data_IF_651099623586
#
_entry.id   IF_651099623586
#
_cell.length_a   1.000
_cell.length_b   1.000
_cell.length_c   1.000
_cell.angle_alpha   90.00
_cell.angle_beta   90.00
_cell.angle_gamma   90.00
#
_symmetry.space_group_name_H-M   'P 1'
#
loop_
_entity.id
_entity.type
_entity.pdbx_description
1 polymer ?
#
# COMPACT_ATOMS: atom_id res chain seq x y z
N UNK A 1 -9.63 9.24 -2.54
CA UNK A 1 -8.61 9.30 -3.04
C UNK A 1 -7.60 9.93 -2.90
N UNK A 2 -6.33 9.35 -2.98
CA UNK A 2 -4.76 9.60 -2.64
C UNK A 2 -4.66 10.63 -3.75
N UNK A 3 -4.10 12.15 -3.24
CA UNK A 3 -3.33 12.39 -4.23
C UNK A 3 -2.21 13.28 -3.41
N UNK A 4 -1.21 13.85 -4.35
CA UNK A 4 0.12 14.61 -3.82
C UNK A 4 0.23 16.27 -3.80
N UNK A 5 0.01 16.85 -3.19
CA UNK A 5 -0.43 18.59 -3.49
C UNK A 5 0.94 19.09 -2.56
N UNK A 6 2.23 19.99 -3.27
CA UNK A 6 2.63 20.62 -2.38
C UNK A 6 3.59 19.53 -1.32
N UNK A 7 4.18 18.82 -1.77
CA UNK A 7 4.91 17.68 -1.04
C UNK A 7 3.97 17.38 0.39
N UNK A 8 2.95 17.22 0.36
CA UNK A 8 1.90 16.53 1.02
C UNK A 8 1.16 15.61 0.57
N UNK A 9 1.00 14.34 0.99
CA UNK A 9 0.48 13.23 0.76
C UNK A 9 -1.39 13.32 1.21
N UNK A 10 -2.19 14.17 0.73
CA UNK A 10 -2.90 13.78 1.45
C UNK A 10 -4.22 12.69 0.69
N UNK A 11 -5.23 12.14 1.89
CA UNK A 11 -5.74 11.18 1.59
C UNK A 11 -7.02 11.95 2.40
N UNK A 12 -8.82 11.21 2.34
CA UNK A 12 -9.48 11.55 2.90
C UNK A 12 -9.77 12.35 4.53
N UNK A 13 -8.59 11.57 5.45
CA UNK A 13 -8.61 11.58 6.57
C UNK A 13 -7.28 12.06 7.21
N UNK A 14 -6.20 12.02 6.05
CA UNK A 14 -4.48 12.08 5.97
C UNK A 14 -4.00 13.09 5.47
N UNK A 15 -2.53 13.89 6.35
CA UNK A 15 -2.27 14.55 5.98
C UNK A 15 -0.16 14.34 5.94
N UNK A 16 0.21 13.76 5.34
CA UNK A 16 1.73 13.61 5.76
C UNK A 16 2.64 14.35 4.65
N UNK A 17 3.60 15.11 5.59
CA UNK A 17 4.59 15.83 5.04
C UNK A 17 5.52 14.78 4.17
N UNK A 18 5.82 14.66 3.05
CA UNK A 18 7.10 14.31 2.65
C UNK A 18 8.57 14.43 2.94
N UNK A 19 8.38 16.04 3.69
CA UNK A 19 10.22 16.56 3.94
C UNK A 19 10.84 15.07 4.80
N UNK A 20 10.04 14.27 5.61
CA UNK A 20 10.55 13.67 6.51
C UNK A 20 10.37 12.49 6.19
N UNK A 21 10.06 11.46 5.18
CA UNK A 21 9.49 10.26 4.15
C UNK A 21 11.20 10.00 4.00
N UNK A 22 11.55 8.69 4.45
CA UNK A 22 13.26 8.18 4.34
C UNK A 22 13.12 6.89 3.62
N UNK A 23 11.53 6.61 3.42
CA UNK A 23 11.36 5.30 2.28
C UNK A 23 9.88 5.07 2.32
N UNK A 24 9.26 4.71 1.13
CA UNK A 24 8.23 4.66 0.69
C UNK A 24 8.12 3.00 -0.22
N UNK A 25 7.30 2.19 0.17
CA UNK A 25 7.33 0.88 -0.44
C UNK A 25 5.85 0.23 -0.65
N UNK A 26 5.63 -0.44 -1.73
CA UNK A 26 4.47 -0.75 -2.16
C UNK A 26 4.28 -2.68 -1.72
N UNK A 27 2.83 -2.58 -0.91
CA UNK A 27 2.41 -3.89 -0.42
C UNK A 27 1.24 -4.30 -1.08
N UNK A 28 1.20 -5.89 -1.34
CA UNK A 28 0.36 -6.13 -1.63
C UNK A 28 -0.49 -7.08 -1.10
N UNK A 29 -1.61 -7.30 0.40
CA UNK A 29 -1.73 -7.92 0.77
C UNK A 29 -3.09 -8.62 0.50
N UNK A 30 -2.85 -10.29 0.89
CA UNK A 30 -4.29 -10.78 0.37
C UNK A 30 -5.48 -10.50 1.84
N UNK A 31 -6.35 -10.32 1.26
CA UNK A 31 -7.78 -9.83 2.15
C UNK A 31 -8.64 -11.51 2.78
N UNK A 32 -7.52 -11.74 3.91
CA UNK A 32 -8.43 -12.67 4.30
C UNK A 32 -9.96 -11.98 5.23
N UNK A 33 -11.17 -12.79 4.67
CA UNK A 33 -12.33 -12.92 5.20
C UNK A 33 -12.74 -12.88 6.95
N UNK A 34 -12.34 -12.18 7.60
CA UNK A 34 -12.23 -11.45 9.25
C UNK A 34 -11.80 -12.57 9.51
N UNK A 35 -10.46 -12.78 10.32
CA UNK A 35 -10.85 -12.66 11.54
C UNK A 35 -10.00 -11.61 12.32
N UNK A 36 -10.32 -10.73 13.20
CA UNK A 36 -10.12 -9.45 13.85
C UNK A 36 -8.97 -9.28 14.75
N UNK A 37 -8.18 -8.26 14.35
CA UNK A 37 -7.44 -7.89 15.68
C UNK A 37 -6.07 -8.05 15.82
N UNK A 38 -5.49 -9.17 14.72
CA UNK A 38 -4.03 -9.71 14.36
C UNK A 38 -3.13 -9.39 13.27
N UNK A 39 -3.59 -7.92 12.30
CA UNK A 39 -3.05 -7.86 10.95
C UNK A 39 -1.20 -7.42 11.08
N UNK A 40 -0.73 -6.98 12.53
CA UNK A 40 0.54 -6.49 12.14
C UNK A 40 1.36 -8.02 12.93
N UNK A 41 1.10 -9.58 13.57
CA UNK A 41 1.83 -10.54 13.27
C UNK A 41 1.74 -11.79 12.90
N UNK A 42 -0.07 -11.40 11.81
CA UNK A 42 0.50 -12.80 10.41
C UNK A 42 1.34 -12.66 9.50
N UNK A 43 1.88 -11.15 9.19
CA UNK A 43 2.95 -10.82 7.92
C UNK A 43 4.09 -11.58 8.36
N UNK A 44 4.65 -12.55 8.92
CA UNK A 44 5.97 -13.13 9.08
C UNK A 44 5.16 -14.29 8.39
N UNK A 45 3.98 -15.02 8.59
CA UNK A 45 3.78 -16.50 7.88
C UNK A 45 2.99 -16.57 6.65
N UNK A 46 2.80 -15.32 5.81
CA UNK A 46 2.24 -15.50 4.91
C UNK A 46 2.86 -15.23 3.46
N UNK A 47 4.50 -15.68 3.44
CA UNK A 47 5.42 -15.61 2.24
C UNK A 47 5.30 -16.67 2.00
N UNK A 48 4.83 -17.99 2.58
CA UNK A 48 5.21 -19.11 2.91
C UNK A 48 4.43 -19.98 1.38
N UNK A 49 2.96 -19.84 1.79
CA UNK A 49 2.25 -20.47 0.42
C UNK A 49 1.66 -19.60 -0.72
N UNK A 50 2.24 -19.96 -1.91
CA UNK A 50 1.84 -19.89 -3.62
C UNK A 50 0.36 -20.60 -3.35
N UNK A 51 -0.76 -20.22 -3.30
CA UNK A 51 -1.88 -20.99 -3.73
C UNK A 51 -2.57 -20.45 -5.05
N UNK A 52 -2.11 -20.83 -6.17
CA UNK A 52 -3.45 -21.08 -7.40
C UNK A 52 -4.74 -20.17 -7.13
N UNK A 53 -4.98 -18.86 -6.99
CA UNK A 53 -6.58 -19.10 -7.14
C UNK A 53 -6.65 -17.82 -7.58
N UNK A 54 -7.29 -17.67 -9.35
CA UNK A 54 -7.67 -16.27 -9.98
C UNK A 54 -8.41 -15.40 -9.47
N UNK A 55 -8.87 -15.84 -8.40
CA UNK A 55 -9.95 -15.13 -7.55
C UNK A 55 -9.58 -14.98 -6.44
N UNK A 56 -8.41 -14.66 -5.28
CA UNK A 56 -7.50 -13.93 -4.26
C UNK A 56 -7.43 -12.48 -4.55
N UNK A 57 -8.64 -12.15 -3.63
CA UNK A 57 -9.22 -10.87 -3.48
C UNK A 57 -7.98 -10.39 -2.41
N UNK A 58 -7.45 -8.88 -3.02
CA UNK A 58 -6.16 -8.14 -2.62
C UNK A 58 -5.77 -6.46 -1.72
N UNK A 59 -5.74 -5.90 -1.30
CA UNK A 59 -5.37 -4.70 -1.06
C UNK A 59 -4.35 -4.26 -1.42
N UNK A 60 -3.78 -3.34 -1.90
CA UNK A 60 -2.83 -2.97 -2.32
C UNK A 60 -2.53 -1.23 -1.35
N UNK A 61 -1.38 -1.91 -0.63
CA UNK A 61 -0.98 -0.60 0.36
C UNK A 61 0.29 0.37 0.60
N UNK A 62 0.46 1.45 0.39
CA UNK A 62 1.52 1.81 0.41
C UNK A 62 2.08 2.39 1.57
N UNK A 63 3.20 1.76 1.75
CA UNK A 63 3.85 2.03 3.15
C UNK A 63 4.46 3.00 3.16
N UNK A 64 4.64 4.14 4.03
CA UNK A 64 5.46 5.22 4.27
C UNK A 64 6.14 4.97 5.75
N UNK A 65 7.87 4.85 5.86
CA UNK A 65 8.75 5.14 6.79
C UNK A 65 9.83 6.33 7.00
N UNK A 66 9.42 7.12 8.32
CA UNK A 66 9.77 8.53 8.37
C UNK A 66 11.51 8.35 8.87
N UNK A 67 11.82 9.28 9.24
CA UNK A 67 13.22 9.18 9.63
C UNK A 67 13.35 8.73 11.15
N UNK A 68 12.08 8.67 11.78
CA UNK A 68 12.02 8.03 13.41
C UNK A 68 11.57 7.12 13.46
N UNK A 69 11.77 5.96 12.12
CA UNK A 69 11.26 4.73 12.05
C UNK A 69 10.19 4.87 12.30
N UNK A 70 8.61 5.51 12.42
CA UNK A 70 7.60 5.49 12.12
C UNK A 70 7.02 5.24 11.13
N UNK A 71 6.06 4.26 11.03
CA UNK A 71 5.32 3.95 10.12
C UNK A 71 3.78 4.10 9.39
N UNK A 72 3.67 4.12 8.50
CA UNK A 72 2.46 4.41 8.05
C UNK A 72 1.25 3.51 6.86
N UNK A 73 0.45 2.83 7.04
CA UNK A 73 0.35 1.86 6.06
C UNK A 73 -0.96 3.20 5.39
N UNK A 74 -1.12 2.92 4.07
CA UNK A 74 -2.24 3.97 3.51
C UNK A 74 -2.78 2.82 2.55
N UNK A 75 -4.01 2.60 2.32
CA UNK A 75 -4.53 1.56 1.63
C UNK A 75 -5.04 2.43 0.23
N UNK A 76 -4.82 1.56 -1.10
CA UNK A 76 -4.76 2.25 -2.17
C UNK A 76 -6.06 2.23 -2.82
N UNK A 77 -6.84 0.97 -2.75
CA UNK A 77 -8.26 0.53 -3.50
C UNK A 77 -8.78 0.93 -2.09
N UNK A 78 -10.64 1.14 -2.89
CA UNK A 78 -11.27 1.36 -1.34
C UNK A 78 -12.26 -0.45 -1.04
N UNK A 79 -11.91 -1.21 -2.47
CA UNK A 79 -12.60 -2.44 -2.34
C UNK A 79 -11.24 -3.59 -2.62
N UNK A 80 -11.49 -4.47 -2.34
CA UNK A 80 -10.77 -5.50 -2.55
C UNK A 80 -10.46 -5.88 -3.86
N UNK A 81 -8.81 -5.86 -4.85
CA UNK A 81 -9.61 -6.36 -5.82
C UNK A 81 -8.73 -7.86 -6.07
N UNK A 82 -9.61 -8.45 -7.46
CA UNK A 82 -9.48 -9.83 -7.79
C UNK A 82 -7.79 -9.89 -8.13
N UNK A 83 -6.91 -10.33 -7.89
CA UNK A 83 -5.40 -10.56 -8.46
C UNK A 83 -5.54 -10.81 -9.54
N UNK A 84 -4.37 -10.63 -10.54
CA UNK A 84 -4.45 -10.90 -11.72
C UNK A 84 -5.53 -10.46 -12.63
N UNK A 85 -6.52 -9.32 -12.22
CA UNK A 85 -7.63 -8.81 -12.99
C UNK A 85 -6.64 -7.91 -13.31
N UNK A 86 -7.71 -7.22 -14.39
CA UNK A 86 -7.69 -5.66 -15.46
C UNK A 86 -7.00 -4.84 -13.99
N UNK A 87 -8.15 -4.64 -13.45
CA UNK A 87 -8.25 -3.17 -12.76
C UNK A 87 -7.05 -3.77 -11.19
N UNK A 88 -6.53 -4.71 -10.49
CA UNK A 88 -5.34 -4.61 -10.22
C UNK A 88 -3.98 -4.33 -10.83
N UNK A 89 -4.11 -4.70 -12.14
CA UNK A 89 -2.91 -4.40 -13.07
C UNK A 89 -3.04 -3.30 -13.11
N UNK A 90 -3.85 -2.23 -13.39
CA UNK A 90 -4.36 -0.42 -13.94
C UNK A 90 -3.96 -0.10 -12.32
N UNK A 91 -4.20 -0.52 -10.92
CA UNK A 91 -4.14 0.26 -9.47
C UNK A 91 -2.57 -0.28 -9.17
N UNK A 92 -2.08 -1.49 -9.51
CA UNK A 92 -0.70 -1.44 -9.70
C UNK A 92 -0.08 -0.86 -10.04
N UNK A 93 -0.10 -0.33 -11.42
CA UNK A 93 0.82 0.52 -12.09
C UNK A 93 0.59 1.89 -11.67
N UNK A 94 -0.74 2.31 -11.15
CA UNK A 94 -0.99 3.67 -10.75
C UNK A 94 -0.63 4.05 -9.24
N UNK A 95 -0.36 3.00 -8.53
CA UNK A 95 0.65 3.33 -6.89
C UNK A 95 2.00 3.14 -7.14
N UNK A 96 2.38 2.23 -8.31
CA UNK A 96 4.01 2.47 -8.39
C UNK A 96 4.14 3.79 -9.24
N UNK A 97 3.24 4.56 -10.24
CA UNK A 97 3.58 5.66 -10.65
C UNK A 97 3.82 6.66 -9.63
N UNK A 98 3.44 6.55 -8.29
CA UNK A 98 2.99 7.70 -7.89
C UNK A 98 3.99 7.45 -6.51
N UNK A 99 4.44 6.09 -6.51
CA UNK A 99 5.34 5.90 -5.21
C UNK A 99 6.72 6.52 -6.24
N UNK A 100 7.07 6.40 -7.23
CA UNK A 100 7.88 6.54 -8.12
C UNK A 100 8.26 7.94 -8.25
N UNK A 101 7.38 8.78 -7.90
CA UNK A 101 7.29 10.75 -7.61
C UNK A 101 7.40 10.89 -6.70
N UNK A 102 7.24 9.78 -5.88
CA UNK A 102 7.86 10.45 -3.98
C UNK A 102 9.25 10.41 -3.62
N UNK A 103 9.51 9.11 -4.27
CA UNK A 103 11.17 8.43 -4.41
C UNK A 103 11.68 9.83 -5.11
N UNK A 104 11.60 10.03 -6.36
CA UNK A 104 11.89 11.11 -6.82
C UNK A 104 12.53 12.53 -5.63
N UNK A 105 10.88 12.72 -5.13
CA UNK A 105 10.60 14.21 -4.03
C UNK A 105 11.72 14.33 -2.69
N UNK A 106 12.25 12.38 -2.77
CA UNK A 106 12.90 12.04 -0.77
C UNK A 106 14.41 12.06 -1.65
N UNK A 107 14.74 11.65 -2.48
CA UNK A 107 16.00 11.32 -2.96
C UNK A 107 16.98 12.75 -3.39
#
# INVERSE_FOLDING_TARGET
MITLENNTIKSDNLSLNISSIRKVELKIVPVKKEVSKTIFNSLANTLSHSMANDDEHVQIIIRFTWNDDSVKDLTWNEEPLVRNNLDYHKAIKEARTFIEQIQRLIS
#
